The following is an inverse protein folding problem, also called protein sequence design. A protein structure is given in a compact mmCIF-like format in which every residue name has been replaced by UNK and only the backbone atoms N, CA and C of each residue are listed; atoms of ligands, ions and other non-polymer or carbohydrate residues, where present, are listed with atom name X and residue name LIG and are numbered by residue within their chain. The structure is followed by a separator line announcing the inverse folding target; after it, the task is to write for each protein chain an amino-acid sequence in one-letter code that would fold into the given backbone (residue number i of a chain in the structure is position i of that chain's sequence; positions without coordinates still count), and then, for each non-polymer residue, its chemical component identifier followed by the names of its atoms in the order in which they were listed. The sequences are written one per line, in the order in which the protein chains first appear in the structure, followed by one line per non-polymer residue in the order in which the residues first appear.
data_IF_546988012431
#
_entry.id   IF_546988012431
#
_cell.length_a   1.000
_cell.length_b   1.000
_cell.length_c   1.000
_cell.angle_alpha   90.00
_cell.angle_beta   90.00
_cell.angle_gamma   90.00
#
_symmetry.space_group_name_H-M   'P 1'
#
loop_
_entity.id
_entity.type
_entity.pdbx_description
1 polymer ?
#
# COMPACT_ATOMS: atom_id res chain seq x y z
N UNK A 1 -10.96 29.55 6.64
CA UNK A 1 -11.20 27.86 6.43
C UNK A 1 -12.38 27.08 7.17
N UNK A 2 -12.67 26.81 6.74
CA UNK A 2 -13.89 26.10 7.62
C UNK A 2 -13.05 25.14 8.61
N UNK A 3 -14.22 24.92 9.84
CA UNK A 3 -13.64 24.26 11.16
C UNK A 3 -14.51 23.49 11.32
N UNK A 4 -13.83 21.80 11.29
CA UNK A 4 -14.77 20.67 12.21
C UNK A 4 -14.54 20.50 13.34
N UNK A 5 -15.13 20.27 14.26
CA UNK A 5 -14.77 19.56 15.88
C UNK A 5 -16.11 18.68 16.48
N UNK A 6 -14.84 17.18 16.14
CA UNK A 6 -15.79 16.17 16.55
C UNK A 6 -15.07 15.67 17.76
N UNK A 7 -16.21 14.98 18.42
CA UNK A 7 -16.07 14.34 19.92
C UNK A 7 -15.62 12.87 19.49
N UNK A 8 -14.44 12.27 19.87
CA UNK A 8 -14.16 11.09 19.71
C UNK A 8 -13.81 10.36 21.29
N UNK A 9 -14.00 8.94 21.26
CA UNK A 9 -13.41 8.61 22.89
C UNK A 9 -11.65 9.38 22.84
N UNK A 10 -11.55 9.22 24.41
CA UNK A 10 -10.44 9.51 24.95
C UNK A 10 -9.14 9.39 24.68
N UNK A 11 -8.73 7.55 24.92
CA UNK A 11 -8.19 6.49 24.57
C UNK A 11 -7.85 6.68 22.93
N UNK A 12 -8.83 7.18 21.61
CA UNK A 12 -8.42 7.02 20.35
C UNK A 12 -8.15 8.84 20.32
N UNK A 13 -8.44 9.50 20.98
CA UNK A 13 -7.39 10.58 20.92
C UNK A 13 -5.90 10.98 21.42
N UNK A 14 -5.54 10.04 22.64
CA UNK A 14 -4.35 9.47 22.77
C UNK A 14 -3.84 8.93 22.11
N UNK A 15 -4.18 7.78 21.83
CA UNK A 15 -3.32 7.18 20.48
C UNK A 15 -3.27 7.91 19.01
N UNK A 16 -3.94 8.94 18.46
CA UNK A 16 -3.61 10.13 17.69
C UNK A 16 -2.71 10.77 17.88
N UNK A 17 -3.03 11.58 18.90
CA UNK A 17 -1.56 12.36 19.69
C UNK A 17 -0.25 11.26 19.84
N UNK A 18 -0.14 9.82 20.57
CA UNK A 18 1.35 9.19 20.32
C UNK A 18 1.55 9.19 19.28
N UNK A 19 1.06 8.68 18.10
CA UNK A 19 1.27 8.36 16.46
C UNK A 19 1.85 9.86 16.08
N UNK A 20 1.18 10.73 15.98
CA UNK A 20 1.41 12.00 15.70
C UNK A 20 2.89 12.35 16.36
N UNK A 21 3.21 12.16 17.28
CA UNK A 21 4.13 12.40 18.20
C UNK A 21 5.48 11.56 17.29
N UNK A 22 4.98 10.18 17.32
CA UNK A 22 6.23 9.72 16.82
C UNK A 22 6.46 9.61 15.14
N UNK A 23 5.38 10.27 14.34
CA UNK A 23 5.36 10.96 13.19
C UNK A 23 6.44 12.33 12.77
N UNK A 24 6.35 12.85 14.06
CA UNK A 24 7.33 14.16 14.02
C UNK A 24 5.95 15.72 13.78
N UNK A 25 5.03 14.93 13.57
CA UNK A 25 4.15 16.21 13.16
C UNK A 25 2.95 16.53 13.74
N UNK A 26 2.21 17.23 13.69
CA UNK A 26 0.56 17.52 14.43
C UNK A 26 -0.42 16.66 14.28
N UNK A 27 -1.50 16.42 15.13
CA UNK A 27 -2.32 15.58 15.19
C UNK A 27 -3.01 15.74 13.75
N UNK A 28 -3.83 17.36 13.59
CA UNK A 28 -4.47 17.64 12.49
C UNK A 28 -3.83 17.44 11.12
N UNK A 29 -2.57 17.36 10.96
CA UNK A 29 -2.07 17.26 10.15
C UNK A 29 -2.06 15.85 9.33
N UNK A 30 -1.59 14.99 10.38
CA UNK A 30 -1.59 13.48 10.19
C UNK A 30 -3.27 12.84 10.22
N UNK A 31 -4.29 13.70 10.60
CA UNK A 31 -5.80 12.84 10.37
C UNK A 31 -6.21 14.13 8.70
N UNK A 32 -5.80 15.22 8.61
CA UNK A 32 -6.67 15.85 7.61
C UNK A 32 -6.57 14.76 5.93
N UNK A 33 -5.34 14.54 5.63
CA UNK A 33 -5.26 12.87 4.59
C UNK A 33 -6.59 11.95 4.50
N UNK A 34 -7.02 11.64 5.85
CA UNK A 34 -7.80 10.75 5.77
C UNK A 34 -9.43 11.33 6.38
N UNK A 35 -9.65 12.79 6.31
CA UNK A 35 -10.80 13.50 6.08
C UNK A 35 -10.94 13.71 4.69
N UNK A 36 -9.70 14.35 3.90
CA UNK A 36 -9.64 14.48 2.36
C UNK A 36 -9.74 13.38 1.75
N UNK A 37 -9.67 11.78 2.22
CA UNK A 37 -9.45 10.64 1.50
C UNK A 37 -11.42 10.47 1.43
N UNK A 38 -11.96 10.28 3.11
CA UNK A 38 -13.30 10.23 2.99
C UNK A 38 -14.75 11.44 1.94
N UNK A 39 -13.30 12.63 2.06
CA UNK A 39 -14.25 13.74 1.21
C UNK A 39 -14.05 13.20 -0.22
N UNK A 40 -13.28 12.47 -0.55
CA UNK A 40 -13.52 12.94 -2.52
C UNK A 40 -12.83 11.32 -2.89
N UNK A 41 -13.23 10.52 -1.79
CA UNK A 41 -13.09 8.77 -2.70
C UNK A 41 -14.60 8.66 -3.39
N UNK A 42 -15.63 9.27 -3.76
CA UNK A 42 -16.23 8.82 -4.80
C UNK A 42 -15.84 9.64 -5.92
N UNK A 43 -14.75 10.27 -6.55
CA UNK A 43 -14.25 10.81 -7.64
C UNK A 43 -13.08 10.28 -8.01
N UNK A 44 -13.41 9.14 -8.70
CA UNK A 44 -12.38 8.21 -9.28
C UNK A 44 -11.04 8.87 -9.83
N UNK A 45 -10.03 8.31 -9.91
CA UNK A 45 -8.79 8.19 -10.92
C UNK A 45 -7.97 9.67 -10.26
N UNK A 46 -6.36 9.03 -10.33
CA UNK A 46 -5.45 9.76 -10.74
C UNK A 46 -4.60 10.49 -9.24
N UNK A 47 -4.53 9.61 -8.18
CA UNK A 47 -3.58 10.18 -7.20
C UNK A 47 -3.81 9.19 -6.10
N UNK A 48 -2.00 8.43 -6.38
CA UNK A 48 -1.36 8.04 -5.39
C UNK A 48 -1.64 8.62 -3.92
N UNK A 49 -2.18 7.66 -3.21
CA UNK A 49 -2.97 8.65 -2.14
C UNK A 49 -2.11 8.73 -0.61
N UNK A 50 -1.13 7.69 -0.28
CA UNK A 50 -0.05 7.53 0.50
C UNK A 50 1.61 7.80 -0.29
N UNK A 51 2.41 8.37 0.78
CA UNK A 51 3.61 7.94 0.27
C UNK A 51 4.61 6.75 0.55
N UNK A 52 3.37 5.77 1.33
CA UNK A 52 3.80 4.06 1.34
C UNK A 52 2.91 3.48 0.05
N UNK A 53 2.00 3.71 -0.91
CA UNK A 53 1.25 3.33 -1.91
C UNK A 53 2.02 3.76 -3.14
N UNK A 54 2.86 5.01 -3.43
CA UNK A 54 3.71 5.48 -3.94
C UNK A 54 4.84 4.61 -3.96
N UNK A 55 5.63 4.64 -2.73
CA UNK A 55 6.82 3.29 -2.56
C UNK A 55 6.54 2.14 -3.79
N UNK A 56 5.30 1.48 -2.93
CA UNK A 56 5.10 0.39 -3.44
C UNK A 56 5.00 0.41 -5.19
N UNK A 57 3.44 1.54 -5.61
CA UNK A 57 3.71 1.66 -6.92
C UNK A 57 5.16 1.59 -7.67
N UNK A 58 6.05 1.99 -7.22
CA UNK A 58 7.37 2.52 -7.55
C UNK A 58 8.25 1.13 -7.73
N UNK A 59 7.84 0.51 -6.44
CA UNK A 59 8.97 -1.11 -6.57
C UNK A 59 8.39 -2.25 -7.28
N UNK A 60 6.57 -2.01 -7.77
CA UNK A 60 5.91 -3.10 -8.44
C UNK A 60 6.75 -2.39 -9.94
N UNK A 61 6.63 -1.26 -10.77
CA UNK A 61 7.55 -1.21 -11.67
C UNK A 61 8.68 -1.50 -11.89
N UNK A 62 9.33 -1.00 -10.97
CA UNK A 62 10.57 -2.06 -11.01
C UNK A 62 11.16 -2.58 -11.20
N UNK A 63 10.40 -4.22 -10.70
CA UNK A 63 10.14 -5.37 -10.39
C UNK A 63 9.59 -6.29 -11.71
N UNK A 64 8.52 -5.23 -12.47
CA UNK A 64 8.03 -5.57 -14.11
C UNK A 64 9.16 -5.15 -15.43
N UNK A 65 9.95 -4.28 -14.56
CA UNK A 65 11.04 -3.90 -16.19
C UNK A 65 11.76 -5.02 -15.47
N UNK A 66 12.55 -5.21 -14.82
CA UNK A 66 13.79 -6.22 -13.96
C UNK A 66 12.88 -8.27 -14.70
N UNK A 67 11.36 -8.21 -14.64
CA UNK A 67 10.76 -9.63 -15.16
C UNK A 67 10.82 -9.21 -16.77
N UNK A 68 10.77 -8.37 -17.36
CA UNK A 68 10.89 -8.05 -18.94
C UNK A 68 12.29 -8.17 -19.00
N UNK A 69 12.87 -8.13 -18.44
CA UNK A 69 14.60 -7.78 -18.73
C UNK A 69 15.00 -9.24 -18.63
N UNK A 70 14.77 -9.81 -17.97
CA UNK A 70 14.89 -11.35 -17.16
C UNK A 70 14.51 -12.44 -18.29
N UNK A 71 12.86 -11.91 -18.67
CA UNK A 71 12.57 -12.72 -19.56
C UNK A 71 13.79 -12.82 -20.90
N UNK A 72 14.45 -11.89 -21.46
CA UNK A 72 15.42 -11.84 -22.84
C UNK A 72 16.32 -12.61 -22.32
N UNK A 73 17.16 -12.31 -21.30
CA UNK A 73 18.31 -12.03 -20.61
C UNK A 73 18.88 -13.66 -19.85
N UNK A 74 17.96 -14.00 -19.05
CA UNK A 74 17.50 -14.97 -18.14
C UNK A 74 16.83 -15.96 -18.22
N UNK A 75 15.87 -16.53 -19.37
CA UNK A 75 14.42 -17.44 -19.02
C UNK A 75 14.15 -18.21 -18.30
N UNK A 76 15.67 -19.10 -18.27
CA UNK A 76 15.29 -20.52 -17.48
C UNK A 76 15.59 -19.89 -16.10
N UNK A 77 16.14 -18.96 -15.48
CA UNK A 77 16.34 -18.36 -14.34
C UNK A 77 15.05 -17.53 -13.24
N UNK A 78 14.28 -17.02 -14.54
CA UNK A 78 13.36 -16.25 -14.20
C UNK A 78 11.95 -17.29 -14.17
N UNK A 79 12.22 -18.38 -15.08
CA UNK A 79 10.98 -19.70 -14.50
C UNK A 79 11.44 -20.45 -13.58
N UNK A 80 12.35 -20.55 -13.12
CA UNK A 80 12.58 -21.21 -11.48
C UNK A 80 12.33 -20.64 -10.28
N UNK A 81 12.81 -19.08 -10.54
CA UNK A 81 12.62 -17.88 -9.79
C UNK A 81 10.76 -17.95 -9.38
N UNK A 82 10.17 -17.82 -10.53
CA UNK A 82 8.56 -18.00 -10.19
C UNK A 82 7.96 -19.10 -10.02
N UNK A 83 8.41 -20.48 -10.55
CA UNK A 83 7.86 -21.49 -9.68
C UNK A 83 8.26 -21.33 -8.33
N UNK A 84 9.36 -21.14 -7.80
CA UNK A 84 9.68 -21.07 -6.19
C UNK A 84 8.79 -20.13 -5.33
N UNK A 85 8.55 -19.28 -6.23
CA UNK A 85 7.53 -17.81 -5.38
C UNK A 85 6.45 -18.30 -5.21
N UNK A 86 5.65 -18.97 -6.33
CA UNK A 86 4.63 -19.67 -6.32
C UNK A 86 4.33 -20.84 -5.64
N UNK A 87 5.02 -21.58 -5.50
CA UNK A 87 5.53 -22.35 -3.83
C UNK A 87 5.66 -21.89 -2.61
N UNK A 88 6.66 -20.72 -2.15
CA UNK A 88 6.66 -20.10 -1.02
C UNK A 88 4.93 -19.43 -0.93
N UNK A 89 4.33 -18.79 -1.95
CA UNK A 89 2.94 -17.92 -1.30
C UNK A 89 2.03 -19.40 -1.78
N UNK A 90 1.63 -20.09 -2.13
CA UNK A 90 0.60 -21.00 -1.25
C UNK A 90 1.37 -21.67 0.03
N UNK A 91 2.51 -22.07 0.25
CA UNK A 91 2.78 -22.25 1.27
C UNK A 91 2.47 -21.31 2.34
N UNK A 92 2.17 -20.72 2.24
CA UNK A 92 1.62 -19.22 3.06
C UNK A 92 0.09 -18.76 2.92
N UNK A 93 -0.44 -19.25 1.99
CA UNK A 93 -2.00 -19.53 1.93
C UNK A 93 -2.15 -18.12 1.34
N UNK A 94 -1.35 -17.87 0.28
CA UNK A 94 -1.22 -16.51 -0.10
C UNK A 94 -1.88 -16.29 -1.63
N UNK A 95 -1.54 -17.42 -2.47
CA UNK A 95 -2.19 -18.28 -3.98
C UNK A 95 -3.39 -19.18 -3.73
N UNK A 96 -4.64 -18.71 -4.12
CA UNK A 96 -5.70 -19.49 -4.35
C UNK A 96 -5.31 -20.57 -4.96
N UNK A 97 -5.75 -21.78 -5.07
CA UNK A 97 -5.57 -23.02 -6.07
C UNK A 97 -5.83 -22.67 -7.45
N UNK A 98 -4.89 -23.00 -8.57
CA UNK A 98 -5.66 -22.50 -9.79
C UNK A 98 -7.19 -23.28 -9.69
N UNK A 99 -8.24 -22.36 -10.07
CA UNK A 99 -9.39 -23.03 -10.65
C UNK A 99 -9.08 -23.65 -11.66
N UNK A 100 -9.49 -25.10 -11.50
CA UNK A 100 -9.23 -26.13 -12.61
C UNK A 100 -10.61 -26.21 -13.67
N UNK A 101 -10.01 -25.46 -14.66
CA UNK A 101 -11.37 -25.62 -15.69
C UNK A 101 -10.29 -26.05 -17.12
#
# INVERSE_FOLDING_TARGET
MARITIRIDDDLYDALLRRAAIAGVPCATMVRPLLTQLAYTGQASDRLRTPGEEGLAISLRILELLHADMEVRAPDALRDGIARSKSILRDRQLLSEPESC
#
